data_IF_340458488392
#
_entry.id   IF_340458488392
#
_cell.length_a   1.000
_cell.length_b   1.000
_cell.length_c   1.000
_cell.angle_alpha   90.00
_cell.angle_beta   90.00
_cell.angle_gamma   90.00
#
_symmetry.space_group_name_H-M   'P 1'
#
loop_
_entity.id
_entity.type
_entity.pdbx_description
1 polymer ?
#
# COMPACT_ATOMS: atom_id res chain seq x y z
N UNK A 1 -11.48 -2.84 -19.78
CA UNK A 1 -11.33 -4.62 -19.89
C UNK A 1 -10.27 -4.75 -19.17
N UNK A 2 -9.90 -6.43 -19.44
CA UNK A 2 -8.67 -6.50 -18.88
C UNK A 2 -7.43 -7.04 -20.21
N UNK A 3 -6.34 -6.40 -19.80
CA UNK A 3 -5.60 -6.99 -21.12
C UNK A 3 -5.08 -8.86 -20.80
N UNK A 4 -4.99 -9.55 -22.28
CA UNK A 4 -4.44 -10.34 -21.99
C UNK A 4 -3.17 -10.39 -22.63
N UNK A 5 -2.35 -11.16 -21.81
CA UNK A 5 -0.66 -10.61 -21.93
C UNK A 5 0.04 -12.22 -22.33
N UNK A 6 -0.92 -13.36 -22.08
CA UNK A 6 -0.17 -14.20 -22.73
C UNK A 6 -1.34 -15.81 -22.14
N UNK A 7 -0.41 -17.07 -22.20
CA UNK A 7 -1.62 -18.25 -21.67
C UNK A 7 -0.25 -18.99 -20.65
N UNK A 8 -0.47 -18.97 -19.38
CA UNK A 8 0.57 -19.96 -18.34
C UNK A 8 -0.71 -21.45 -18.62
N UNK A 9 0.45 -22.33 -18.25
CA UNK A 9 -0.03 -23.95 -18.17
C UNK A 9 0.30 -24.27 -16.28
N UNK A 10 -0.55 -24.78 -15.84
CA UNK A 10 -1.25 -25.38 -14.36
C UNK A 10 0.16 -26.37 -14.61
N UNK A 11 1.09 -26.29 -13.40
CA UNK A 11 2.21 -27.37 -13.52
C UNK A 11 1.89 -28.43 -12.67
N UNK A 12 2.70 -29.35 -12.30
CA UNK A 12 2.38 -30.78 -11.69
C UNK A 12 2.05 -29.99 -9.92
N UNK A 13 1.46 -30.44 -9.14
CA UNK A 13 0.29 -29.86 -8.05
C UNK A 13 -0.12 -28.85 -8.09
N UNK A 14 -0.96 -28.13 -9.32
CA UNK A 14 -1.39 -27.12 -9.06
C UNK A 14 -1.01 -25.69 -9.40
N UNK A 15 0.76 -25.97 -9.31
CA UNK A 15 1.51 -24.49 -9.40
C UNK A 15 1.41 -24.07 -10.43
N UNK A 16 1.41 -22.41 -10.41
CA UNK A 16 1.23 -21.58 -11.95
C UNK A 16 2.85 -20.71 -12.06
N UNK A 17 3.25 -20.36 -12.83
CA UNK A 17 4.31 -19.68 -12.66
C UNK A 17 4.00 -18.46 -13.49
N UNK A 18 4.19 -17.11 -12.29
CA UNK A 18 3.93 -15.99 -12.59
C UNK A 18 4.97 -15.05 -13.31
N UNK A 19 6.11 -15.57 -13.93
CA UNK A 19 6.79 -15.05 -14.96
C UNK A 19 6.55 -14.43 -15.97
N UNK A 20 5.71 -14.66 -16.71
CA UNK A 20 5.17 -13.77 -17.60
C UNK A 20 4.62 -12.35 -17.12
N UNK A 21 4.60 -12.30 -16.24
CA UNK A 21 4.02 -10.83 -15.38
C UNK A 21 5.10 -9.83 -15.53
N UNK A 22 6.25 -10.36 -15.33
CA UNK A 22 7.92 -9.75 -14.61
C UNK A 22 7.69 -8.46 -16.02
N UNK A 23 7.19 -8.80 -17.50
CA UNK A 23 7.56 -7.86 -18.32
C UNK A 23 6.33 -6.85 -18.37
N UNK A 24 5.63 -6.74 -17.81
CA UNK A 24 4.47 -5.93 -17.59
C UNK A 24 3.96 -5.09 -16.34
N UNK A 25 5.69 -5.11 -15.93
CA UNK A 25 5.36 -3.60 -14.67
C UNK A 25 4.32 -4.01 -13.79
N UNK A 26 4.50 -5.58 -13.09
CA UNK A 26 4.25 -6.02 -12.04
C UNK A 26 5.52 -6.37 -11.19
N UNK A 27 5.68 -5.35 -10.22
CA UNK A 27 6.94 -6.10 -9.25
C UNK A 27 6.66 -7.22 -8.41
N UNK A 28 7.28 -8.17 -8.76
CA UNK A 28 7.29 -9.52 -8.32
C UNK A 28 8.86 -10.10 -7.75
N UNK A 29 8.80 -10.66 -6.90
CA UNK A 29 9.98 -10.77 -5.76
C UNK A 29 9.58 -11.99 -5.08
N UNK A 30 10.91 -12.66 -4.69
CA UNK A 30 10.12 -14.38 -4.12
C UNK A 30 10.05 -14.31 -2.72
N UNK A 31 8.74 -14.61 -2.69
CA UNK A 31 7.71 -14.79 -1.41
C UNK A 31 7.05 -13.49 -1.12
N UNK A 32 6.70 -12.54 -2.48
CA UNK A 32 5.09 -11.76 -2.34
C UNK A 32 3.96 -12.69 -2.72
N UNK A 33 3.02 -12.03 -1.69
CA UNK A 33 2.06 -12.79 -1.56
C UNK A 33 0.83 -12.18 -2.49
N UNK A 34 -0.05 -13.05 -2.62
CA UNK A 34 -1.19 -12.64 -3.48
C UNK A 34 -2.50 -13.27 -2.79
N UNK A 35 -3.34 -12.33 -2.65
CA UNK A 35 -5.32 -12.77 -2.58
C UNK A 35 -5.40 -13.21 -4.25
N UNK A 36 -6.20 -14.25 -3.24
CA UNK A 36 -6.92 -14.81 -5.14
C UNK A 36 -8.28 -14.74 -4.57
N UNK A 37 -8.97 -14.04 -5.92
CA UNK A 37 -10.66 -13.54 -6.07
C UNK A 37 -11.18 -14.30 -6.70
N UNK A 38 -12.36 -14.72 -6.80
CA UNK A 38 -13.16 -15.54 -7.85
C UNK A 38 -14.33 -14.65 -8.04
N UNK A 39 -14.42 -14.19 -9.38
CA UNK A 39 -15.54 -13.46 -9.88
C UNK A 39 -15.55 -13.48 -11.34
N UNK A 40 -17.34 -13.61 -11.42
CA UNK A 40 -17.53 -14.02 -12.79
C UNK A 40 -16.74 -14.90 -13.45
N UNK A 41 -16.69 -16.30 -12.84
CA UNK A 41 -15.70 -17.43 -13.58
C UNK A 41 -14.36 -16.78 -13.88
N UNK A 42 -13.14 -15.76 -13.34
CA UNK A 42 -12.59 -15.38 -13.22
C UNK A 42 -11.85 -15.38 -11.79
N UNK A 43 -10.32 -15.77 -12.16
CA UNK A 43 -9.21 -15.82 -11.25
C UNK A 43 -9.01 -14.45 -11.11
N UNK A 44 -8.90 -14.06 -10.20
CA UNK A 44 -8.28 -12.46 -9.98
C UNK A 44 -7.31 -12.62 -8.77
N UNK A 45 -5.25 -12.05 -9.19
CA UNK A 45 -4.77 -12.34 -8.25
C UNK A 45 -4.11 -10.84 -7.89
N UNK A 46 -4.50 -10.37 -6.57
CA UNK A 46 -4.66 -9.04 -6.32
C UNK A 46 -3.04 -8.79 -5.06
N UNK A 47 -2.05 -8.19 -5.95
CA UNK A 47 -0.82 -8.03 -4.91
C UNK A 47 -1.00 -8.13 -3.96
N UNK A 48 -0.50 -8.21 -2.74
CA UNK A 48 -0.74 -8.16 -1.43
C UNK A 48 0.73 -8.09 -0.59
N UNK A 49 0.51 -6.60 0.38
CA UNK A 49 1.66 -6.34 1.38
C UNK A 49 2.10 -6.75 2.79
N UNK A 50 2.25 -7.79 3.00
CA UNK A 50 2.37 -7.71 4.57
C UNK A 50 2.81 -7.44 5.89
N UNK A 51 1.69 -6.26 6.74
CA UNK A 51 2.15 -5.81 7.67
C UNK A 51 2.15 -6.15 8.72
N UNK A 52 3.00 -5.82 9.93
CA UNK A 52 2.43 -6.46 11.02
C UNK A 52 1.59 -6.12 12.00
N UNK A 53 0.69 -6.62 12.87
CA UNK A 53 -1.06 -6.72 13.14
C UNK A 53 -0.83 -5.19 13.82
N UNK A 54 0.35 -4.89 14.89
CA UNK A 54 0.73 -3.91 15.34
C UNK A 54 0.92 -2.28 14.83
N UNK A 55 0.73 -2.37 12.95
CA UNK A 55 1.12 -1.18 12.73
C UNK A 55 0.02 -1.30 11.60
N UNK A 56 -0.91 -2.35 11.88
CA UNK A 56 -2.55 -1.96 10.81
C UNK A 56 -3.12 -0.28 10.87
N UNK A 57 -3.00 0.00 12.37
CA UNK A 57 -3.87 1.25 12.47
C UNK A 57 -3.30 2.52 11.48
N UNK A 58 -2.08 2.27 11.42
CA UNK A 58 -1.23 3.41 10.30
C UNK A 58 -2.16 3.51 8.88
N UNK A 59 -2.54 2.58 8.65
CA UNK A 59 -3.28 1.60 7.36
C UNK A 59 -4.70 2.18 7.00
N UNK A 60 -5.60 2.54 8.40
CA UNK A 60 -6.54 2.75 8.35
C UNK A 60 -7.28 3.87 8.13
N UNK A 61 -8.56 4.47 7.25
CA UNK A 61 -8.84 5.13 6.37
C UNK A 61 -8.81 6.35 6.98
N UNK A 62 -9.14 6.78 8.58
CA UNK A 62 -9.27 7.63 9.27
C UNK A 62 -7.53 8.21 9.79
N UNK A 63 -6.48 7.11 9.86
CA UNK A 63 -5.44 7.54 9.91
C UNK A 63 -4.68 8.54 8.58
N UNK A 64 -5.15 7.71 7.58
CA UNK A 64 -4.55 8.32 6.10
C UNK A 64 -5.73 9.54 5.85
N UNK A 65 -6.90 9.97 6.32
CA UNK A 65 -7.21 10.95 6.39
C UNK A 65 -6.40 11.98 6.82
N UNK A 66 -6.09 12.12 8.32
CA UNK A 66 -5.30 12.59 9.04
C UNK A 66 -3.78 13.13 8.74
N UNK A 67 -3.15 12.32 8.37
CA UNK A 67 -1.72 12.12 6.98
C UNK A 67 -2.17 13.30 5.68
N UNK A 68 -3.14 12.80 5.14
CA UNK A 68 -3.01 13.54 3.81
C UNK A 68 -3.72 15.32 4.45
N UNK A 69 -4.36 15.33 5.44
CA UNK A 69 -4.68 16.94 6.08
C UNK A 69 -3.33 17.33 6.32
N UNK A 70 -2.68 16.95 7.30
CA UNK A 70 -0.97 16.95 7.69
C UNK A 70 -0.08 17.80 6.59
N UNK A 71 0.24 16.79 5.58
CA UNK A 71 0.69 16.85 4.26
C UNK A 71 0.14 18.26 3.66
N UNK A 72 -1.27 18.71 3.88
CA UNK A 72 -2.10 19.31 3.12
C UNK A 72 -1.09 20.87 3.63
N UNK A 73 -1.31 21.15 5.16
CA UNK A 73 -1.22 21.80 5.70
C UNK A 73 0.73 22.29 6.05
N UNK A 74 1.35 21.04 5.43
CA UNK A 74 2.88 20.99 5.51
C UNK A 74 3.31 22.10 4.19
N UNK A 75 2.86 21.64 3.06
CA UNK A 75 2.50 22.13 1.74
C UNK A 75 2.09 23.99 1.46
N UNK A 76 1.06 23.76 2.14
CA UNK A 76 0.70 24.95 2.61
C UNK A 76 1.29 25.70 3.41
N UNK A 77 2.59 25.87 3.52
CA UNK A 77 3.23 26.39 5.23
C UNK A 77 2.90 26.88 6.47
N UNK A 78 1.39 26.34 6.80
CA UNK A 78 0.32 26.29 7.76
C UNK A 78 1.04 25.44 9.17
N UNK A 79 2.51 25.66 9.20
CA UNK A 79 2.85 24.47 10.30
C UNK A 79 4.08 25.87 11.17
N UNK A 80 4.32 25.47 12.31
CA UNK A 80 5.26 26.45 13.27
C UNK A 80 6.20 25.18 13.16
N UNK A 81 7.68 25.82 13.58
CA UNK A 81 8.55 25.45 14.14
C UNK A 81 9.25 26.37 15.37
N UNK A 82 9.97 25.11 16.26
CA UNK A 82 9.71 25.13 17.36
C UNK A 82 11.09 25.32 17.56
N UNK A 83 12.83 25.97 18.12
CA UNK A 83 14.04 25.47 18.50
C UNK A 83 13.94 24.63 19.64
N UNK A 84 13.27 24.88 20.93
CA UNK A 84 12.83 23.89 21.84
C UNK A 84 11.76 23.91 22.21
N UNK A 85 11.52 22.95 23.56
CA UNK A 85 9.92 23.02 24.19
C UNK A 85 9.46 23.83 24.87
N UNK A 86 10.34 24.59 25.31
CA UNK A 86 9.81 25.44 25.95
C UNK A 86 9.22 26.81 25.39
N UNK A 87 9.29 27.01 24.05
CA UNK A 87 8.59 27.82 22.96
C UNK A 87 7.61 27.41 22.20
N UNK A 88 7.79 26.41 22.05
CA UNK A 88 6.73 25.56 22.00
C UNK A 88 5.07 25.11 23.25
N UNK A 89 6.02 24.96 24.02
CA UNK A 89 4.48 25.26 25.35
C UNK A 89 3.93 26.80 25.36
N UNK A 90 5.21 27.92 25.69
CA UNK A 90 4.67 29.20 25.43
C UNK A 90 3.51 29.55 24.30
N UNK A 91 3.35 28.59 22.98
CA UNK A 91 2.93 29.20 22.01
C UNK A 91 1.27 28.56 22.22
N UNK A 92 1.15 27.40 22.41
CA UNK A 92 0.43 26.63 22.90
C UNK A 92 -0.47 26.94 24.27
N UNK A 93 0.10 27.65 25.17
CA UNK A 93 -0.57 28.36 26.56
C UNK A 93 -1.36 29.41 26.27
N UNK A 94 -1.69 30.12 24.65
CA UNK A 94 -1.96 31.09 24.76
C UNK A 94 -3.43 31.34 24.40
#
# INVERSE_FOLDING_TARGET
>A
MGQVVGNIIVQKRGVVSLGLLKEHNIPLNDGDIFQVQIEDGKVILIPMKLIPADQTWFWTREWQKGEKEAEEDIVAGKVKSFENAEDLLKDLDQ
#
